data_IF_063708335131
#
_entry.id   IF_063708335131
#
_cell.length_a   1.000
_cell.length_b   1.000
_cell.length_c   1.000
_cell.angle_alpha   90.00
_cell.angle_beta   90.00
_cell.angle_gamma   90.00
#
_symmetry.space_group_name_H-M   'P 1'
#
loop_
_entity.id
_entity.type
_entity.pdbx_description
1 polymer ?
#
# COMPACT_ATOMS: atom_id res chain seq x y z
N UNK A 1 -7.28 -2.32 30.19
CA UNK A 1 -7.87 -1.96 28.87
C UNK A 1 -6.89 -2.06 27.46
N UNK A 2 -7.56 -2.61 26.49
CA UNK A 2 -6.67 -3.08 24.68
C UNK A 2 -6.19 -1.41 24.58
N UNK A 3 -4.47 -1.16 24.57
CA UNK A 3 -4.29 0.02 24.22
C UNK A 3 -4.43 0.50 22.81
N UNK A 4 -4.92 1.90 22.33
CA UNK A 4 -5.80 2.10 21.24
C UNK A 4 -4.90 1.54 20.15
N UNK A 5 -5.36 1.57 18.71
CA UNK A 5 -4.62 0.83 17.84
C UNK A 5 -3.53 2.21 16.98
N UNK A 6 -2.73 1.71 16.96
CA UNK A 6 -1.44 2.90 16.17
C UNK A 6 -1.82 3.14 14.49
N UNK A 7 -1.36 3.78 14.52
CA UNK A 7 -0.74 4.36 12.83
C UNK A 7 -0.90 2.94 11.68
N UNK A 8 0.24 2.12 12.26
CA UNK A 8 0.19 1.01 11.07
C UNK A 8 -1.33 -0.09 11.30
N UNK A 9 -1.63 0.08 12.86
CA UNK A 9 -2.97 -0.58 12.70
C UNK A 9 -4.14 -0.14 11.57
N UNK A 10 -4.24 1.22 12.20
CA UNK A 10 -5.09 2.48 11.09
C UNK A 10 -5.07 1.90 9.44
N UNK A 11 -4.14 2.16 9.26
CA UNK A 11 -2.89 1.85 8.13
C UNK A 11 -3.58 0.49 7.52
N UNK A 12 -3.10 -0.68 8.04
CA UNK A 12 -3.64 -2.15 7.86
C UNK A 12 -5.70 -2.19 7.40
N UNK A 13 -5.76 -1.80 8.12
CA UNK A 13 -7.12 -1.81 7.91
C UNK A 13 -8.33 -1.26 6.90
N UNK A 14 -7.12 -0.15 6.90
CA UNK A 14 -7.72 1.08 5.72
C UNK A 14 -7.04 0.72 4.33
N UNK A 15 -5.94 0.52 4.17
CA UNK A 15 -5.21 -0.06 2.78
C UNK A 15 -5.30 -1.61 2.80
N UNK A 16 -5.33 -2.20 3.69
CA UNK A 16 -5.54 -3.76 3.27
C UNK A 16 -6.70 -4.62 3.05
N UNK A 17 -6.88 -3.70 2.16
CA UNK A 17 -8.38 -3.90 1.25
C UNK A 17 -8.69 -3.69 -0.22
N UNK A 18 -8.69 -4.82 -1.07
CA UNK A 18 -8.65 -4.63 -2.17
C UNK A 18 -8.91 -3.46 -3.32
N UNK A 19 -9.96 -2.55 -2.46
CA UNK A 19 -10.58 -2.27 -3.40
C UNK A 19 -10.48 -0.63 -2.96
N UNK A 20 -10.39 -0.30 -1.60
CA UNK A 20 -9.49 0.72 -1.31
C UNK A 20 -8.78 1.68 -1.93
N UNK A 21 -7.58 0.59 -2.73
CA UNK A 21 -6.54 1.12 -3.80
C UNK A 21 -7.34 1.35 -5.03
N UNK A 22 -7.59 0.42 -5.34
CA UNK A 22 -8.36 0.67 -6.76
C UNK A 22 -9.32 1.44 -7.03
N UNK A 23 -10.17 1.91 -5.77
CA UNK A 23 -11.18 3.02 -6.11
C UNK A 23 -10.22 4.22 -6.12
N UNK A 24 -9.14 4.40 -5.16
CA UNK A 24 -9.08 5.80 -5.12
C UNK A 24 -7.74 5.94 -5.77
N UNK A 25 -6.96 5.02 -6.43
CA UNK A 25 -6.19 4.84 -7.79
C UNK A 25 -7.57 5.51 -8.78
N UNK A 26 -8.23 5.16 -9.44
CA UNK A 26 -9.41 6.05 -10.27
C UNK A 26 -9.73 6.93 -10.00
N UNK A 27 -9.99 7.67 -8.51
CA UNK A 27 -10.01 8.41 -8.58
C UNK A 27 -9.12 9.61 -8.66
N UNK A 28 -7.86 9.63 -8.41
CA UNK A 28 -6.65 9.93 -8.70
C UNK A 28 -6.54 9.85 -10.28
N UNK A 29 -6.83 9.54 -10.92
CA UNK A 29 -7.25 9.12 -12.44
C UNK A 29 -7.80 10.04 -13.39
N UNK A 30 -8.73 10.26 -12.24
CA UNK A 30 -10.14 11.48 -13.07
C UNK A 30 -12.02 10.70 -12.26
N UNK A 31 -11.80 10.07 -12.30
CA UNK A 31 -12.73 9.13 -12.07
C UNK A 31 -13.56 10.41 -10.84
N UNK A 32 -14.72 10.47 -10.91
CA UNK A 32 -15.77 11.34 -10.08
C UNK A 32 -16.84 11.02 -9.79
N UNK A 33 -17.39 10.19 -10.99
CA UNK A 33 -19.21 10.11 -10.94
C UNK A 33 -18.72 8.41 -10.39
N UNK A 34 -19.82 7.97 -9.99
CA UNK A 34 -20.62 6.80 -9.65
C UNK A 34 -20.20 5.53 -11.08
N UNK A 35 -20.92 6.07 -12.56
CA UNK A 35 -20.50 5.56 -13.51
C UNK A 35 -19.16 5.32 -13.78
N UNK A 36 -18.70 6.35 -13.60
CA UNK A 36 -16.83 6.22 -13.99
C UNK A 36 -16.14 4.90 -13.27
N UNK A 37 -16.82 4.78 -11.88
CA UNK A 37 -15.85 3.88 -10.49
C UNK A 37 -16.51 2.33 -11.45
N UNK A 38 -17.70 2.20 -11.82
CA UNK A 38 -18.48 1.43 -12.23
C UNK A 38 -17.96 0.54 -13.50
N UNK A 39 -17.64 2.00 -14.48
CA UNK A 39 -16.86 1.24 -15.72
C UNK A 39 -15.93 0.60 -15.42
N UNK A 40 -14.81 1.24 -15.08
CA UNK A 40 -13.41 1.20 -14.76
C UNK A 40 -12.65 0.03 -13.32
N UNK A 41 -14.18 -0.84 -12.48
CA UNK A 41 -13.65 -2.08 -11.53
C UNK A 41 -14.59 -2.94 -12.28
N UNK A 42 -14.31 -4.22 -11.79
CA UNK A 42 -15.12 -5.33 -11.89
C UNK A 42 -15.76 -5.61 -11.05
N UNK A 43 -16.36 -4.76 -10.06
CA UNK A 43 -17.15 -4.36 -9.26
C UNK A 43 -18.77 -4.80 -9.00
N UNK A 44 -19.65 -5.35 -8.10
CA UNK A 44 -20.87 -5.13 -7.98
C UNK A 44 -21.54 -3.61 -7.64
N UNK A 45 -22.69 -3.30 -7.97
CA UNK A 45 -23.22 -2.19 -7.25
C UNK A 45 -22.89 -2.02 -5.71
N UNK A 46 -23.34 -3.53 -5.47
CA UNK A 46 -23.71 -3.00 -3.19
C UNK A 46 -22.10 -3.06 -3.11
N UNK A 47 -21.14 -3.84 -3.56
CA UNK A 47 -20.01 -3.39 -2.99
C UNK A 47 -19.58 -1.86 -3.22
N UNK A 48 -19.25 -1.27 -4.75
CA UNK A 48 -18.93 0.02 -4.96
C UNK A 48 -19.74 0.84 -4.17
N UNK A 49 -20.64 0.77 -3.89
CA UNK A 49 -21.40 1.79 -2.78
C UNK A 49 -21.35 1.70 -1.69
N UNK A 50 -21.12 0.57 -0.70
CA UNK A 50 -20.52 0.35 0.34
C UNK A 50 -18.99 0.83 0.33
N UNK A 51 -17.86 0.51 -0.67
CA UNK A 51 -16.64 1.11 -0.43
C UNK A 51 -16.63 2.90 -0.65
N UNK A 52 -17.17 3.02 -1.79
CA UNK A 52 -17.44 4.80 -1.58
C UNK A 52 -17.94 5.16 -0.49
N UNK A 53 -18.87 5.03 0.49
CA UNK A 53 -19.34 5.45 1.94
C UNK A 53 -17.98 5.22 2.76
N UNK A 54 -17.55 4.01 2.80
CA UNK A 54 -16.38 3.57 4.01
C UNK A 54 -15.73 4.21 3.30
N UNK A 55 -14.93 4.63 2.37
CA UNK A 55 -13.88 5.71 1.90
C UNK A 55 -14.37 7.68 1.94
N UNK A 56 -15.32 7.51 2.10
CA UNK A 56 -15.82 9.08 2.84
C UNK A 56 -16.08 9.03 4.00
N UNK A 57 -16.29 8.07 4.71
CA UNK A 57 -16.76 8.18 6.16
C UNK A 57 -14.89 8.19 6.68
N UNK A 58 -13.90 7.52 5.89
CA UNK A 58 -12.75 7.32 6.36
C UNK A 58 -11.76 8.74 6.10
N UNK A 59 -12.39 9.63 5.26
CA UNK A 59 -12.13 10.79 4.57
C UNK A 59 -10.83 10.75 3.16
N UNK A 60 -11.10 9.63 2.89
CA UNK A 60 -10.26 9.36 1.73
C UNK A 60 -10.65 10.01 0.33
N UNK A 61 -11.80 10.14 0.37
CA UNK A 61 -12.63 10.74 -0.86
C UNK A 61 -13.65 11.81 0.27
N UNK A 62 -14.30 12.64 -0.51
CA UNK A 62 -15.30 13.73 -0.10
C UNK A 62 -16.61 13.80 -1.08
N UNK A 63 -17.44 13.35 -0.31
CA UNK A 63 -19.09 12.98 -1.75
C UNK A 63 -19.59 14.33 -1.65
N UNK A 64 -19.27 15.04 -2.85
CA UNK A 64 -20.33 16.55 -3.03
C UNK A 64 -21.48 16.12 -3.94
N UNK A 65 -22.40 17.13 -3.79
CA UNK A 65 -24.01 17.31 -4.91
C UNK A 65 -23.35 18.18 -5.38
N UNK A 66 -23.17 18.28 -6.89
CA UNK A 66 -23.37 19.03 -7.87
C UNK A 66 -24.95 19.31 -8.39
N UNK A 67 -25.97 18.23 -8.02
CA UNK A 67 -26.94 18.46 -8.76
C UNK A 67 -28.02 18.22 -7.48
N UNK A 68 -29.17 18.98 -7.30
CA UNK A 68 -30.26 18.51 -6.73
C UNK A 68 -31.26 17.76 -7.18
N UNK A 69 -31.72 17.78 -8.22
CA UNK A 69 -32.59 17.48 -8.94
C UNK A 69 -32.40 17.26 -10.58
N UNK A 70 -32.64 15.94 -11.03
CA UNK A 70 -32.29 14.82 -9.92
C UNK A 70 -30.87 15.13 -8.98
N UNK A 71 -30.66 14.08 -7.54
CA UNK A 71 -29.91 14.21 -7.12
C UNK A 71 -28.78 13.25 -7.74
N UNK A 72 -27.23 14.15 -7.76
CA UNK A 72 -26.22 13.90 -8.36
C UNK A 72 -24.91 14.24 -7.48
N UNK A 73 -24.33 13.21 -7.47
CA UNK A 73 -22.93 13.09 -6.53
C UNK A 73 -21.80 13.05 -6.97
N UNK A 74 -20.50 13.81 -6.70
CA UNK A 74 -19.04 13.01 -7.16
C UNK A 74 -18.68 12.58 -5.92
N UNK A 75 -17.55 12.59 -6.24
CA UNK A 75 -16.49 11.24 -5.15
C UNK A 75 -14.89 11.91 -5.72
N UNK A 76 -14.89 13.14 -4.71
CA UNK A 76 -13.19 14.08 -4.72
C UNK A 76 -12.33 13.12 -4.17
N UNK A 77 -10.94 12.50 -4.25
CA UNK A 77 -10.43 12.56 -3.41
C UNK A 77 -9.77 13.82 -2.61
N UNK A 78 -9.58 13.61 -1.18
CA UNK A 78 -9.17 14.58 -0.25
C UNK A 78 -7.81 14.64 -0.43
N UNK A 79 -7.52 15.88 0.39
CA UNK A 79 -5.54 15.71 0.75
C UNK A 79 -5.19 14.51 1.19
N UNK A 80 -5.58 13.79 2.33
CA UNK A 80 -5.51 12.46 2.54
C UNK A 80 -5.21 11.65 1.68
N UNK A 81 -6.55 11.17 0.69
CA UNK A 81 -6.51 10.07 -0.52
C UNK A 81 -5.65 10.75 -1.94
N UNK A 82 -5.07 12.05 -1.88
CA UNK A 82 -4.04 12.55 -2.76
C UNK A 82 -2.76 12.06 -2.42
N UNK A 83 -2.33 12.15 -1.09
CA UNK A 83 -1.42 11.51 -0.99
C UNK A 83 -1.06 10.23 -0.97
N UNK A 84 -1.63 9.48 -1.17
CA UNK A 84 -1.49 7.90 -1.52
C UNK A 84 -0.88 7.61 -2.62
N UNK A 85 -0.56 8.48 -3.59
CA UNK A 85 0.08 8.53 -5.20
C UNK A 85 1.61 7.63 -5.44
N UNK A 86 2.26 7.99 -4.08
CA UNK A 86 3.84 7.44 -3.94
C UNK A 86 3.86 6.08 -3.73
N UNK A 87 2.86 5.88 -3.25
CA UNK A 87 2.56 3.99 -2.49
C UNK A 87 1.49 3.67 -3.81
N UNK A 88 1.24 4.14 -5.13
CA UNK A 88 0.26 3.91 -5.74
C UNK A 88 1.47 3.95 -6.95
N UNK A 89 2.03 4.76 -7.33
CA UNK A 89 3.34 4.72 -8.45
C UNK A 89 3.96 3.63 -7.88
N UNK A 90 4.97 3.09 -6.44
CA UNK A 90 5.54 2.28 -6.26
C UNK A 90 5.14 0.97 -6.42
N UNK A 91 3.50 0.57 -6.57
CA UNK A 91 3.20 -0.33 -6.44
C UNK A 91 2.88 -0.57 -7.91
N UNK A 92 2.96 0.36 -8.85
CA UNK A 92 2.79 0.28 -10.43
C UNK A 92 4.37 -0.26 -11.12
N UNK A 93 5.32 0.29 -10.19
CA UNK A 93 6.51 0.22 -10.94
C UNK A 93 6.73 -1.34 -10.41
N UNK A 94 6.74 -1.92 -9.10
CA UNK A 94 6.49 -3.11 -8.68
C UNK A 94 5.80 -4.20 -9.89
N UNK A 95 4.82 -4.08 -9.99
CA UNK A 95 3.58 -4.62 -10.80
C UNK A 95 4.77 -4.37 -12.07
N UNK A 96 4.68 -3.57 -12.73
CA UNK A 96 5.74 -3.46 -14.31
C UNK A 96 6.98 -4.59 -14.22
N UNK A 97 7.55 -4.32 -13.47
CA UNK A 97 8.86 -5.25 -13.45
C UNK A 97 8.77 -6.58 -12.48
N UNK A 98 8.10 -6.79 -11.83
CA UNK A 98 8.07 -7.99 -11.41
C UNK A 98 6.86 -9.13 -11.41
N UNK A 99 6.16 -8.53 -12.49
CA UNK A 99 5.00 -9.48 -12.29
C UNK A 99 4.61 -9.50 -14.59
N UNK A 100 4.94 -10.61 -14.75
CA UNK A 100 5.30 -11.08 -16.40
C UNK A 100 3.69 -10.80 -17.11
N UNK A 101 2.78 -11.41 -15.99
CA UNK A 101 1.20 -11.51 -16.85
C UNK A 101 -0.08 -10.29 -16.26
N UNK A 102 -0.21 -9.21 -17.32
CA UNK A 102 -1.07 -8.50 -16.45
C UNK A 102 -2.16 -8.78 -17.53
N UNK A 103 -4.08 -8.76 -17.41
CA UNK A 103 -4.73 -8.83 -17.76
C UNK A 103 -5.03 -7.85 -19.06
N UNK A 104 -4.58 -6.99 -18.53
CA UNK A 104 -4.07 -5.50 -19.42
C UNK A 104 -3.21 -5.11 -19.19
N UNK A 105 -2.04 -4.13 -20.35
CA UNK A 105 -0.37 -3.72 -20.47
C UNK A 105 -0.68 -2.55 -19.37
N UNK A 106 -0.02 -2.72 -18.45
CA UNK A 106 0.40 -1.33 -17.36
C UNK A 106 0.63 -0.11 -17.89
N UNK A 107 -0.33 1.16 -17.78
CA UNK A 107 -0.18 2.32 -18.97
C UNK A 107 1.60 2.50 -18.18
N UNK A 108 2.46 3.21 -19.48
CA UNK A 108 3.85 3.61 -18.96
C UNK A 108 3.48 4.83 -18.80
N UNK A 109 4.31 5.08 -17.78
CA UNK A 109 4.51 6.42 -16.45
C UNK A 109 5.76 7.52 -17.14
N UNK A 110 4.92 8.50 -17.44
CA UNK A 110 6.00 9.81 -18.00
C UNK A 110 6.11 10.98 -16.95
N UNK A 111 7.21 11.44 -17.13
CA UNK A 111 7.48 12.62 -15.92
C UNK A 111 7.28 14.21 -16.57
N UNK A 112 5.73 14.95 -16.52
CA UNK A 112 5.99 15.49 -17.44
C UNK A 112 7.44 16.70 -17.75
N UNK A 113 7.81 16.65 -16.66
CA UNK A 113 9.05 17.86 -16.04
C UNK A 113 10.24 17.50 -17.05
N UNK A 114 10.44 16.47 -17.42
CA UNK A 114 11.82 16.20 -18.58
C UNK A 114 11.28 15.46 -19.75
N UNK A 115 9.73 15.10 -19.79
CA UNK A 115 8.98 14.16 -20.84
C UNK A 115 9.63 12.92 -21.23
N UNK A 116 9.89 12.42 -20.20
CA UNK A 116 10.61 10.99 -20.55
C UNK A 116 9.64 9.71 -19.50
N UNK A 117 9.95 8.66 -20.29
CA UNK A 117 9.25 7.52 -19.28
C UNK A 117 9.78 7.47 -18.02
N UNK A 118 9.74 6.94 -16.88
CA UNK A 118 10.71 7.07 -15.58
C UNK A 118 10.02 5.79 -14.68
N UNK A 119 10.99 5.69 -14.07
CA UNK A 119 10.93 4.39 -12.84
C UNK A 119 10.77 4.71 -11.44
N UNK A 120 10.34 5.37 -10.49
CA UNK A 120 10.37 6.42 -9.36
C UNK A 120 11.79 5.18 -8.78
N UNK A 121 12.34 6.04 -8.16
CA UNK A 121 13.77 6.10 -7.35
C UNK A 121 13.21 6.39 -5.55
N UNK A 122 13.41 5.39 -5.11
CA UNK A 122 13.06 6.06 -3.10
C UNK A 122 14.38 6.39 -3.22
N UNK A 123 14.34 7.78 -2.51
CA UNK A 123 15.43 8.70 -1.93
C UNK A 123 15.18 9.11 -0.34
N UNK A 124 16.23 9.19 0.13
CA UNK A 124 16.34 9.93 1.25
C UNK A 124 15.74 11.51 1.71
N UNK A 125 14.45 12.16 2.05
CA UNK A 125 14.07 13.37 2.29
C UNK A 125 15.06 13.99 2.42
N UNK A 126 15.75 13.97 3.72
CA UNK A 126 17.13 14.32 3.93
C UNK A 126 18.67 14.74 3.48
N UNK A 127 19.11 13.64 2.82
CA UNK A 127 20.29 13.54 2.37
C UNK A 127 20.30 13.85 0.44
N UNK A 128 18.86 12.88 0.00
CA UNK A 128 18.76 12.86 -1.03
C UNK A 128 19.07 11.52 -1.88
N UNK A 129 19.91 10.36 -1.09
CA UNK A 129 20.59 9.57 -1.87
C UNK A 129 19.66 8.81 -1.78
N UNK A 130 19.74 7.45 -2.73
CA UNK A 130 18.74 6.76 -2.85
C UNK A 130 18.67 5.34 -1.86
N UNK A 131 17.67 4.88 -1.43
CA UNK A 131 17.57 3.89 -0.47
C UNK A 131 16.75 2.84 -0.44
N UNK A 132 16.91 1.56 -0.48
CA UNK A 132 16.50 0.38 -0.16
C UNK A 132 16.29 -0.21 1.15
N UNK A 133 15.76 -1.54 0.61
CA UNK A 133 15.34 -2.08 2.34
C UNK A 133 16.88 -2.73 3.28
N UNK A 134 18.22 -2.91 2.39
CA UNK A 134 18.78 -2.90 3.73
C UNK A 134 19.70 -1.52 4.15
N UNK A 135 19.14 -0.29 3.09
CA UNK A 135 19.92 1.51 3.61
C UNK A 135 18.81 1.67 4.98
N UNK A 136 18.02 1.06 5.01
CA UNK A 136 16.82 1.62 6.53
C UNK A 136 16.93 0.82 7.34
N UNK A 137 17.24 1.47 8.75
CA UNK A 137 16.84 0.89 9.93
C UNK A 137 15.39 1.19 10.22
N UNK A 138 14.80 0.04 10.85
CA UNK A 138 13.22 -0.10 11.68
C UNK A 138 13.60 -0.05 12.98
N UNK A 139 13.13 0.89 14.02
CA UNK A 139 12.67 0.41 15.05
C UNK A 139 11.36 1.15 15.23
N UNK A 140 11.02 0.19 16.93
CA UNK A 140 9.48 0.96 17.66
C UNK A 140 10.02 2.14 17.68
N UNK A 141 8.75 3.05 17.36
CA UNK A 141 9.30 4.10 18.09
C UNK A 141 7.92 4.23 19.44
N UNK A 142 7.99 5.13 20.12
CA UNK A 142 7.33 5.16 21.11
C UNK A 142 5.64 4.35 21.41
N UNK A 143 4.49 4.69 20.17
CA UNK A 143 3.48 3.91 20.19
C UNK A 143 3.40 2.87 19.43
N UNK A 144 4.62 2.07 19.37
CA UNK A 144 5.06 1.51 18.20
C UNK A 144 5.00 0.09 19.10
N UNK A 145 4.29 -1.14 19.09
CA UNK A 145 4.35 -2.08 19.38
C UNK A 145 3.67 -3.12 18.50
N UNK A 146 3.79 -4.70 18.30
CA UNK A 146 3.25 -5.43 16.99
C UNK A 146 1.53 -5.38 17.86
N UNK A 147 1.45 -5.42 19.34
CA UNK A 147 0.41 -5.41 19.95
C UNK A 147 -0.56 -4.68 19.39
N UNK A 148 -0.45 -3.41 19.40
CA UNK A 148 -1.01 -2.06 18.90
C UNK A 148 -1.10 -1.95 17.33
N UNK A 149 -0.39 -2.70 16.73
CA UNK A 149 -0.20 -2.53 15.09
C UNK A 149 -1.03 -3.43 14.79
N UNK A 150 -1.59 -4.85 15.08
CA UNK A 150 -2.12 -5.57 14.51
C UNK A 150 -3.79 -4.80 14.93
N UNK A 151 -5.22 -4.80 13.72
CA UNK A 151 -6.20 -4.68 14.37
C UNK A 151 -6.89 -5.45 15.08
N UNK A 152 -7.48 -5.32 16.32
CA UNK A 152 -7.95 -5.89 17.72
C UNK A 152 -9.35 -6.58 16.98
N UNK A 153 -9.64 -7.01 16.21
CA UNK A 153 -10.73 -7.94 15.25
C UNK A 153 -10.48 -8.94 14.91
N UNK A 154 -11.47 -10.34 14.97
CA UNK A 154 -11.90 -10.94 14.59
C UNK A 154 -12.31 -10.76 13.08
N UNK A 155 -11.61 -10.64 12.06
CA UNK A 155 -12.52 -10.58 10.46
C UNK A 155 -13.33 -11.31 10.55
N UNK A 156 -14.46 -11.20 10.39
CA UNK A 156 -15.86 -11.74 10.48
C UNK A 156 -15.67 -12.37 8.96
N UNK A 157 -15.85 -13.69 8.79
CA UNK A 157 -15.62 -14.17 7.25
C UNK A 157 -15.89 -12.76 6.26
N UNK A 158 -15.07 -12.43 5.35
CA UNK A 158 -14.67 -11.76 4.32
C UNK A 158 -14.93 -12.73 3.09
N UNK A 159 -16.10 -12.49 2.91
CA UNK A 159 -16.42 -13.98 2.22
C UNK A 159 -15.60 -13.80 0.77
N UNK A 160 -13.99 -14.76 0.90
CA UNK A 160 -14.12 -15.10 -0.43
C UNK A 160 -14.74 -15.55 -1.43
N UNK A 161 -15.62 -14.47 -2.01
CA UNK A 161 -16.49 -14.34 -3.22
C UNK A 161 -15.16 -15.20 -4.27
N UNK A 162 -15.71 -15.67 -4.80
CA UNK A 162 -15.08 -16.77 -5.89
C UNK A 162 -13.71 -15.85 -6.68
N UNK A 163 -12.85 -16.64 -7.12
CA UNK A 163 -11.88 -15.91 -7.55
C UNK A 163 -12.50 -15.78 -8.86
N UNK A 164 -12.96 -14.82 -9.41
CA UNK A 164 -13.16 -14.68 -11.01
C UNK A 164 -11.69 -13.78 -11.11
N UNK A 165 -10.95 -14.03 -11.99
CA UNK A 165 -9.53 -13.53 -12.19
C UNK A 165 -10.22 -13.04 -13.86
N UNK A 166 -10.62 -11.79 -13.80
CA UNK A 166 -10.86 -10.52 -14.55
C UNK A 166 -10.96 -9.30 -14.74
N UNK A 167 -9.29 -9.25 -15.41
CA UNK A 167 -9.07 -7.39 -15.12
C UNK A 167 -8.84 -7.08 -13.61
N UNK A 168 -7.67 -7.33 -13.15
CA UNK A 168 -7.41 -6.27 -12.13
C UNK A 168 -6.02 -5.45 -12.89
N UNK A 169 -5.67 -4.36 -12.86
CA UNK A 169 -4.40 -3.46 -13.17
C UNK A 169 -3.37 -4.56 -12.48
N UNK A 170 -3.47 -4.54 -11.23
CA UNK A 170 -2.38 -4.71 -10.24
C UNK A 170 -2.93 -6.38 -9.59
N UNK A 171 -2.45 -7.39 -10.47
CA UNK A 171 -2.90 -8.95 -9.33
C UNK A 171 -2.26 -8.96 -8.40
N UNK A 172 -0.93 -8.96 -8.44
CA UNK A 172 0.08 -9.61 -7.24
C UNK A 172 -0.02 -8.76 -6.36
N UNK A 173 -0.11 -7.87 -6.60
CA UNK A 173 -0.31 -6.67 -5.64
C UNK A 173 -1.35 -6.73 -4.29
N UNK A 174 -2.37 -7.76 -5.29
CA UNK A 174 -3.85 -7.87 -4.43
C UNK A 174 -3.32 -9.39 -3.83
N UNK A 175 -2.65 -9.94 -3.73
CA UNK A 175 -2.44 -11.06 -3.44
C UNK A 175 -0.96 -10.13 -2.30
N UNK A 176 -0.45 -9.41 -2.14
CA UNK A 176 0.42 -8.99 -1.33
C UNK A 176 -0.17 -7.94 -0.14
N UNK A 177 -0.66 -7.01 -0.43
CA UNK A 177 -1.93 -6.25 0.06
C UNK A 177 -2.90 -6.11 0.59
N UNK A 178 -3.67 -7.08 -0.19
CA UNK A 178 -4.96 -7.30 -0.41
C UNK A 178 -5.83 -7.75 0.86
N UNK A 179 -4.90 -8.58 2.00
CA UNK A 179 -5.01 -8.83 3.13
C UNK A 179 -4.13 -8.08 4.32
N UNK A 180 -4.28 -7.61 5.18
CA UNK A 180 -4.07 -7.23 6.78
C UNK A 180 -2.56 -7.67 6.98
N UNK A 181 -2.83 -9.32 6.86
CA UNK A 181 -2.19 -10.25 7.20
C UNK A 181 -0.66 -10.27 6.19
N UNK A 182 -1.17 -10.70 5.09
CA UNK A 182 -0.12 -10.87 4.04
C UNK A 182 0.93 -8.98 4.29
N UNK A 183 0.07 -8.22 4.16
CA UNK A 183 1.06 -6.76 4.52
C UNK A 183 2.03 -6.88 5.91
N UNK A 184 1.01 -7.45 7.15
CA UNK A 184 2.09 -7.36 8.17
C UNK A 184 3.17 -8.35 8.24
N UNK A 185 2.86 -9.94 7.54
CA UNK A 185 3.84 -10.55 7.43
C UNK A 185 5.02 -9.79 6.55
N UNK A 186 4.68 -9.13 5.56
CA UNK A 186 6.09 -8.31 5.03
C UNK A 186 6.91 -7.34 5.29
N UNK A 187 6.19 -6.56 6.31
CA UNK A 187 6.87 -5.70 7.30
C UNK A 187 7.33 -6.68 8.44
N UNK A 188 7.09 -7.77 8.99
CA UNK A 188 7.75 -8.52 9.36
C UNK A 188 9.26 -9.00 8.86
N UNK A 189 8.98 -9.72 7.81
CA UNK A 189 9.68 -10.21 6.79
C UNK A 189 10.99 -8.65 6.87
N UNK A 190 10.65 -7.56 6.49
CA UNK A 190 11.82 -6.80 6.11
C UNK A 190 12.40 -6.16 7.46
N UNK A 191 11.90 -6.63 8.76
CA UNK A 191 12.19 -6.33 9.90
C UNK A 191 12.85 -7.26 10.38
N UNK A 192 13.50 -8.43 9.74
CA UNK A 192 13.92 -9.29 9.61
C UNK A 192 13.70 -10.76 10.57
N UNK A 193 12.13 -10.76 10.78
CA UNK A 193 11.38 -11.93 11.17
C UNK A 193 11.47 -12.79 10.46
N UNK A 194 12.18 -14.17 10.66
CA UNK A 194 12.27 -15.33 9.30
C UNK A 194 11.44 -16.71 10.05
N UNK A 195 11.12 -17.00 11.21
CA UNK A 195 11.02 -17.96 11.73
C UNK A 195 9.54 -18.41 11.72
N UNK A 196 8.55 -19.01 11.34
CA UNK A 196 7.00 -19.42 10.72
C UNK A 196 6.78 -18.95 12.72
N UNK A 197 7.25 -19.29 13.63
CA UNK A 197 6.92 -19.97 15.47
C UNK A 197 6.97 -17.70 15.49
N UNK A 198 7.55 -17.45 15.13
CA UNK A 198 7.99 -16.00 15.57
C UNK A 198 7.45 -15.31 14.85
N UNK A 199 7.00 -15.02 13.76
CA UNK A 199 5.59 -14.79 12.92
C UNK A 199 4.15 -14.89 13.45
N UNK A 200 3.89 -16.11 14.03
CA UNK A 200 2.56 -16.25 14.32
C UNK A 200 2.95 -15.20 15.72
N UNK A 201 3.94 -15.40 16.74
CA UNK A 201 3.55 -14.89 18.15
C UNK A 201 3.70 -13.45 17.94
N UNK A 202 4.54 -12.98 16.99
CA UNK A 202 4.62 -11.42 17.10
C UNK A 202 3.39 -10.52 16.38
N UNK A 203 2.77 -11.37 15.35
CA UNK A 203 1.43 -11.36 14.21
C UNK A 203 0.14 -11.90 15.27
N UNK A 204 0.39 -12.43 16.08
CA UNK A 204 -0.89 -12.66 17.48
C UNK A 204 -2.07 -13.81 15.87
N UNK A 205 -2.09 -14.29 14.65
CA UNK A 205 -2.71 -14.43 13.78
C UNK A 205 -2.93 -15.85 13.86
N UNK A 206 -3.73 -16.09 13.49
CA UNK A 206 -4.17 -17.71 13.51
C UNK A 206 -3.06 -18.81 12.67
N UNK A 207 -2.62 -19.80 13.44
CA UNK A 207 -1.70 -20.54 12.34
C UNK A 207 -2.00 -20.78 10.90
N UNK A 208 -3.49 -21.39 10.88
CA UNK A 208 -3.71 -21.78 9.49
C UNK A 208 -4.09 -20.40 8.39
N UNK A 209 -3.80 -19.40 8.76
CA UNK A 209 -3.60 -17.32 8.23
C UNK A 209 -2.38 -17.12 7.83
N UNK A 210 -1.30 -17.64 8.83
CA UNK A 210 -0.03 -16.91 8.44
C UNK A 210 0.65 -18.12 7.32
N UNK A 211 0.46 -19.58 7.55
CA UNK A 211 0.48 -20.61 6.40
C UNK A 211 0.35 -20.52 5.46
N UNK A 212 -1.10 -20.44 4.86
CA UNK A 212 -1.42 -20.24 4.13
C UNK A 212 -0.97 -18.67 3.02
N UNK A 213 -0.59 -17.67 3.99
CA UNK A 213 -0.03 -15.97 3.08
C UNK A 213 1.54 -16.67 2.96
N UNK A 214 2.13 -17.17 4.11
CA UNK A 214 3.34 -18.10 3.60
C UNK A 214 3.49 -18.54 2.64
N UNK A 215 2.75 -19.47 1.75
CA UNK A 215 2.48 -20.21 1.04
C UNK A 215 2.41 -19.57 -0.42
N UNK A 216 1.56 -18.53 -0.09
CA UNK A 216 1.43 -17.61 -1.34
C UNK A 216 2.72 -17.02 -1.42
N UNK A 217 3.16 -16.43 -1.03
CA UNK A 217 4.14 -15.60 -0.87
C UNK A 217 5.69 -16.35 -1.80
N UNK A 218 5.45 -17.49 -1.02
CA UNK A 218 6.77 -18.31 -1.93
C UNK A 218 6.27 -18.68 -3.25
N UNK A 219 4.84 -18.76 -3.44
CA UNK A 219 4.42 -19.65 -4.87
C UNK A 219 4.71 -18.41 -5.72
N UNK A 220 4.74 -17.05 -5.36
CA UNK A 220 4.71 -15.46 -5.73
C UNK A 220 6.41 -15.50 -6.01
N UNK A 221 6.96 -15.93 -5.44
CA UNK A 221 8.49 -15.63 -5.37
C UNK A 221 8.48 -14.36 -4.66
N UNK A 222 8.48 -14.23 -3.65
CA UNK A 222 8.13 -12.86 -2.60
C UNK A 222 8.88 -13.34 -1.63
N UNK A 223 8.85 -14.29 -0.96
CA UNK A 223 9.74 -14.98 -0.42
C UNK A 223 10.29 -16.48 -0.93
N UNK A 224 11.12 -16.94 0.16
CA UNK A 224 11.65 -18.14 -0.36
C UNK A 224 12.24 -18.69 1.10
N UNK A 225 11.39 -19.88 1.17
CA UNK A 225 11.97 -20.78 2.18
C UNK A 225 13.31 -21.50 2.15
N UNK A 226 13.70 -21.22 3.30
CA UNK A 226 14.90 -22.01 3.55
C UNK A 226 15.72 -22.34 4.83
N UNK A 227 16.38 -23.75 5.25
CA UNK A 227 16.14 -24.55 6.81
C UNK A 227 15.11 -23.38 7.72
N UNK A 228 14.30 -23.88 7.25
CA UNK A 228 12.31 -23.39 8.40
C UNK A 228 12.43 -21.89 8.42
N UNK A 229 13.25 -20.76 7.61
CA UNK A 229 13.25 -19.74 7.46
C UNK A 229 13.01 -19.18 6.54
N UNK A 230 12.08 -17.83 6.59
CA UNK A 230 11.36 -17.62 5.18
C UNK A 230 12.11 -15.87 4.55
N UNK A 231 12.89 -15.84 4.06
CA UNK A 231 13.27 -14.86 3.54
C UNK A 231 12.99 -13.98 2.04
N UNK A 232 13.19 -12.71 2.04
CA UNK A 232 12.91 -12.18 1.09
C UNK A 232 13.65 -11.97 0.30
N UNK A 233 12.94 -12.62 -1.36
CA UNK A 233 13.81 -12.30 -2.48
C UNK A 233 13.99 -11.33 -2.96
N UNK A 234 14.61 -10.83 -4.11
CA UNK A 234 14.59 -9.67 -5.02
C UNK A 234 13.68 -9.11 -5.06
N UNK A 235 12.48 -9.90 -5.98
CA UNK A 235 11.25 -9.39 -5.41
C UNK A 235 10.64 -9.18 -4.60
N UNK A 236 10.86 -9.41 -3.53
CA UNK A 236 10.75 -8.99 -2.02
C UNK A 236 10.88 -8.11 -1.39
N UNK A 237 12.13 -7.53 -2.10
CA UNK A 237 13.26 -6.68 -1.36
C UNK A 237 12.22 -5.58 -2.02
N UNK A 238 11.72 -5.54 -3.47
CA UNK A 238 11.63 -4.76 -4.40
C UNK A 238 10.26 -3.97 -3.84
N UNK A 239 9.59 -4.59 -3.21
CA UNK A 239 8.36 -3.98 -2.66
C UNK A 239 8.88 -3.12 -1.42
N UNK A 240 9.54 -2.80 -1.14
CA UNK A 240 10.71 -1.49 0.16
C UNK A 240 9.49 -0.52 -0.36
N UNK A 241 9.63 -0.01 -1.15
CA UNK A 241 9.09 1.47 -1.43
C UNK A 241 7.66 1.61 -1.19
N UNK A 242 6.67 0.93 -1.57
CA UNK A 242 4.92 0.42 -1.63
C UNK A 242 4.94 0.42 0.25
N UNK A 243 5.57 -0.10 0.81
CA UNK A 243 5.69 -0.31 2.64
C UNK A 243 6.03 0.95 3.23
N UNK A 244 7.20 1.41 2.93
CA UNK A 244 7.78 2.83 3.05
C UNK A 244 6.72 3.97 3.26
N UNK A 245 6.19 4.01 1.33
CA UNK A 245 5.37 5.30 1.56
C UNK A 245 4.12 4.91 2.17
N UNK A 246 3.27 3.61 2.21
CA UNK A 246 2.29 3.25 3.50
C UNK A 246 2.48 3.87 4.78
N UNK A 247 3.97 3.57 5.24
CA UNK A 247 3.71 4.03 6.54
C UNK A 247 4.09 5.25 6.65
N UNK A 248 4.31 6.24 5.86
CA UNK A 248 4.73 7.12 5.64
C UNK A 248 3.78 8.39 5.60
N UNK A 249 2.81 7.91 5.10
CA UNK A 249 1.50 7.88 4.74
C UNK A 249 0.84 7.66 6.41
N UNK A 250 0.47 6.59 6.90
CA UNK A 250 -0.18 6.51 8.13
C UNK A 250 0.43 7.26 9.23
N UNK A 251 1.97 7.50 9.21
CA UNK A 251 2.51 7.79 10.47
C UNK A 251 2.02 9.69 10.46
N UNK A 252 1.37 10.17 9.01
CA UNK A 252 1.53 11.67 8.58
C UNK A 252 -0.43 11.73 9.08
N UNK A 253 -1.18 10.69 8.68
CA UNK A 253 -2.61 11.20 8.77
C UNK A 253 -3.21 10.04 10.47
N UNK A 254 -2.40 9.81 10.58
CA UNK A 254 -2.90 9.04 12.08
C UNK A 254 -2.09 9.09 13.19
N UNK A 255 -1.34 10.62 13.19
CA UNK A 255 -0.57 10.92 14.28
C UNK A 255 -1.04 10.49 15.95
N UNK A 256 0.11 9.72 16.85
CA UNK A 256 -0.39 9.74 17.91
C UNK A 256 0.26 10.76 18.97
N UNK A 257 -0.28 11.04 19.64
CA UNK A 257 0.38 11.89 20.74
C UNK A 257 1.95 11.66 21.97
N UNK A 258 1.89 10.49 21.57
CA UNK A 258 3.06 9.55 22.10
C UNK A 258 4.14 9.46 20.95
N UNK A 259 3.69 9.87 20.02
CA UNK A 259 5.28 9.51 18.70
C UNK A 259 4.58 8.72 17.93
N UNK A 260 5.62 8.55 16.81
CA UNK A 260 5.41 7.64 15.54
C UNK A 260 5.31 6.38 15.68
N UNK A 261 4.92 5.57 15.25
CA UNK A 261 4.76 4.07 15.69
C UNK A 261 6.09 3.52 14.82
N UNK A 262 7.15 3.80 14.14
CA UNK A 262 7.96 3.32 13.48
C UNK A 262 8.98 4.29 13.24
N UNK A 263 10.19 4.64 13.99
CA UNK A 263 10.86 5.34 13.38
C UNK A 263 11.88 4.33 12.32
N UNK A 264 12.14 5.07 11.14
CA UNK A 264 13.46 4.69 10.02
C UNK A 264 14.31 5.36 10.43
N UNK A 265 15.35 5.08 10.25
CA UNK A 265 16.74 5.72 10.19
C UNK A 265 17.26 5.21 8.78
N UNK A 266 17.78 6.39 7.87
CA UNK A 266 18.27 5.98 7.05
C UNK A 266 19.99 5.31 7.56
N UNK A 267 20.50 4.83 7.56
CA UNK A 267 22.08 4.01 7.50
C UNK A 267 22.84 4.80 6.81
N UNK A 268 23.10 5.59 5.87
CA UNK A 268 23.82 6.49 5.42
C UNK A 268 23.80 7.22 5.88
N UNK A 269 22.80 8.10 6.43
CA UNK A 269 23.30 9.76 6.63
C UNK A 269 23.20 9.82 8.70
N UNK A 270 22.29 8.81 8.96
CA UNK A 270 22.09 8.88 10.46
C UNK A 270 20.46 9.19 10.46
N UNK A 271 19.86 9.94 10.12
CA UNK A 271 19.04 11.04 10.34
C UNK A 271 17.94 10.62 9.92
N UNK A 272 16.74 10.18 10.58
CA UNK A 272 15.15 10.03 10.28
C UNK A 272 14.95 9.68 9.02
N UNK A 273 14.85 8.68 8.19
CA UNK A 273 14.18 8.10 6.75
C UNK A 273 12.48 9.00 6.86
N UNK A 274 12.99 9.78 5.89
CA UNK A 274 11.20 10.24 5.15
C UNK A 274 11.29 9.86 3.62
N UNK A 275 10.70 8.81 3.30
CA UNK A 275 10.71 8.13 1.50
C UNK A 275 10.20 9.40 0.93
N UNK A 276 11.33 9.07 -0.14
CA UNK A 276 10.83 10.61 -1.34
C UNK A 276 10.50 9.53 -2.40
N UNK A 277 10.19 9.81 -3.46
CA UNK A 277 10.03 9.88 -5.05
C UNK A 277 10.84 10.66 -6.03
N UNK A 278 12.14 10.16 -6.35
CA UNK A 278 12.44 10.97 -7.24
C UNK A 278 12.28 10.16 -8.68
N UNK A 279 12.71 11.27 -10.17
CA UNK A 279 12.32 10.52 -11.83
C UNK A 279 14.28 9.77 -11.49
N UNK A 280 14.43 8.46 -12.13
CA UNK A 280 15.50 8.16 -12.45
C UNK A 280 16.10 8.91 -13.56
N UNK A 281 15.42 9.27 -14.08
CA UNK A 281 16.05 10.17 -15.55
C UNK A 281 16.53 11.42 -15.60
N UNK A 282 15.96 12.34 -14.73
CA UNK A 282 16.85 13.37 -14.30
C UNK A 282 17.00 14.27 -13.36
N UNK A 283 16.62 12.90 -12.60
CA UNK A 283 16.93 13.20 -10.54
C UNK A 283 16.11 14.44 -9.67
N UNK A 284 15.10 14.73 -10.15
CA UNK A 284 14.07 15.82 -9.74
C UNK A 284 12.78 14.40 -9.12
N UNK A 285 12.42 15.33 -8.20
CA UNK A 285 11.63 15.30 -6.84
C UNK A 285 9.82 14.96 -8.30
N UNK A 286 9.92 13.43 -7.59
CA UNK A 286 8.60 13.23 -8.63
C UNK A 286 7.01 14.05 -7.56
N UNK A 287 5.97 14.54 -8.35
CA UNK A 287 5.33 14.91 -7.76
C UNK A 287 3.93 14.59 -8.60
N UNK A 288 2.77 14.31 -7.98
CA UNK A 288 1.46 13.46 -8.17
C UNK A 288 1.03 14.27 -9.80
N UNK A 289 1.29 15.63 -9.66
CA UNK A 289 0.63 16.48 -10.48
C UNK A 289 1.43 16.75 -12.02
N UNK A 290 2.54 16.03 -11.78
CA UNK A 290 4.05 15.80 -13.13
C UNK A 290 3.80 14.66 -13.54
N UNK A 291 2.99 13.50 -13.28
CA UNK A 291 3.19 11.67 -13.65
C UNK A 291 1.81 12.01 -14.36
N UNK A 292 1.88 11.73 -15.76
CA UNK A 292 1.19 11.09 -16.67
C UNK A 292 1.12 9.52 -16.96
N UNK A 293 -0.04 9.40 -17.13
CA UNK A 293 -0.04 7.73 -17.68
C UNK A 293 -0.61 7.57 -18.98
N UNK A 294 0.49 7.10 -20.05
CA UNK A 294 0.02 7.09 -21.27
C UNK A 294 -0.60 5.37 -21.41
N UNK A 295 -1.55 5.29 -21.90
CA UNK A 295 -1.97 4.15 -22.23
C UNK A 295 -1.40 3.28 -23.20
#
# INVERSE_FOLDING_TARGET
MPEAPNAVARMLSLLGDEWTLLIVQRALLGARRYGDFQAALPVSNAVLSGRLQSLTADGLLERSQYQSNPPRSEYLPTAKGRSLWPMLTSIWEWERRWVPEHAEPLPHMFHSACASAFQPVTTCRTCGASAGGKDVAAQWGPSGSWQRSIPSGSNRRRSSARRSGAALLFPQTMSVVGDRWAFALLVAAFVGVSRFTDLQAQLGAPPTTIAGRLSVFTDEGILVQDDGRYQLTDKGLAFFPVLVCALAWAQRWFPSPEGPAVVLTHTACGHTFTPALDCDHCGKRLRAAQIVAVP
#
